data_IF_430519130439
#
_entry.id   IF_430519130439
#
_cell.length_a   1.000
_cell.length_b   1.000
_cell.length_c   1.000
_cell.angle_alpha   90.00
_cell.angle_beta   90.00
_cell.angle_gamma   90.00
#
_symmetry.space_group_name_H-M   'P 1'
#
loop_
_entity.id
_entity.type
_entity.pdbx_description
1 polymer ?
#
# COMPACT_ATOMS: atom_id res chain seq x y z
N UNK A 1 30.30 -20.12 7.77
CA UNK A 1 29.27 -19.98 8.64
C UNK A 1 28.06 -18.79 8.37
N UNK A 2 27.26 -19.49 7.19
CA UNK A 2 25.86 -18.95 6.38
C UNK A 2 25.27 -18.26 7.23
N UNK A 3 24.79 -17.34 8.11
CA UNK A 3 23.62 -16.43 8.15
C UNK A 3 22.64 -15.98 7.67
N UNK A 4 21.42 -16.81 6.84
CA UNK A 4 20.76 -16.05 6.18
C UNK A 4 20.11 -15.39 6.49
N UNK A 5 19.06 -14.11 6.00
CA UNK A 5 17.73 -13.76 6.84
C UNK A 5 16.75 -14.05 6.87
N UNK A 6 16.41 -14.18 8.15
CA UNK A 6 14.53 -14.22 8.73
C UNK A 6 13.88 -13.99 7.72
N UNK A 7 13.31 -14.32 6.65
CA UNK A 7 11.93 -14.31 6.41
C UNK A 7 10.60 -15.06 7.27
N UNK A 8 9.79 -14.49 7.54
CA UNK A 8 8.62 -15.28 8.49
C UNK A 8 7.63 -16.27 8.14
N UNK A 9 7.95 -17.52 7.45
CA UNK A 9 6.93 -18.86 7.16
C UNK A 9 5.38 -18.28 7.42
N UNK A 10 4.86 -18.54 6.59
CA UNK A 10 3.33 -18.70 5.84
C UNK A 10 2.83 -19.61 6.78
N UNK A 11 2.27 -20.00 8.08
CA UNK A 11 1.50 -21.19 8.48
C UNK A 11 0.55 -21.67 7.25
N UNK A 12 0.80 -23.07 7.38
CA UNK A 12 -0.35 -23.83 6.07
C UNK A 12 -1.01 -24.39 6.82
N UNK A 13 -2.53 -24.01 7.10
CA UNK A 13 -3.22 -24.35 7.59
C UNK A 13 -4.33 -25.45 6.49
N UNK A 14 -3.93 -26.64 6.62
CA UNK A 14 -4.34 -27.27 5.74
C UNK A 14 -4.24 -28.71 5.91
N UNK A 15 -4.58 -29.20 7.09
CA UNK A 15 -4.88 -30.78 7.38
C UNK A 15 -5.43 -30.49 9.13
N UNK A 16 -6.95 -30.72 8.77
CA UNK A 16 -7.01 -31.42 10.42
C UNK A 16 -8.66 -32.03 9.65
N UNK A 17 -8.40 -33.52 9.15
CA UNK A 17 -9.53 -33.85 8.78
C UNK A 17 -9.96 -34.84 9.83
N UNK A 18 -11.26 -35.06 9.95
CA UNK A 18 -12.43 -35.57 10.79
C UNK A 18 -12.27 -36.47 11.28
N UNK A 19 -12.12 -36.85 12.74
CA UNK A 19 -12.35 -38.33 13.25
C UNK A 19 -13.58 -38.15 14.32
N UNK A 20 -14.68 -38.92 13.75
CA UNK A 20 -15.84 -39.74 14.70
C UNK A 20 -15.65 -40.07 15.83
N UNK A 21 -15.46 -40.18 16.70
CA UNK A 21 -15.36 -40.77 18.12
C UNK A 21 -16.85 -41.55 18.36
N UNK A 22 -17.27 -42.65 18.07
CA UNK A 22 -17.98 -43.43 18.71
C UNK A 22 -18.02 -43.66 20.10
N UNK A 23 -18.79 -43.17 21.25
CA UNK A 23 -18.79 -43.30 22.27
C UNK A 23 -19.76 -45.10 22.50
N UNK A 24 -19.26 -46.01 23.83
CA UNK A 24 -20.01 -47.30 23.75
C UNK A 24 -20.84 -46.46 24.62
N UNK A 25 -21.89 -47.49 24.51
CA UNK A 25 -23.58 -47.80 25.36
C UNK A 25 -23.02 -48.49 26.78
N UNK A 26 -23.21 -48.01 27.51
CA UNK A 26 -23.12 -48.65 28.71
C UNK A 26 -25.00 -48.93 29.36
N UNK A 27 -25.00 -50.62 29.31
CA UNK A 27 -26.00 -51.15 29.80
C UNK A 27 -25.96 -50.87 31.28
N UNK A 28 -27.01 -50.22 32.41
CA UNK A 28 -27.31 -50.48 33.45
C UNK A 28 -27.72 -52.01 33.88
N UNK A 29 -27.64 -53.02 34.40
CA UNK A 29 -27.98 -53.84 34.94
C UNK A 29 -28.08 -53.80 36.28
N UNK A 30 -29.45 -54.34 36.38
CA UNK A 30 -30.43 -53.78 37.51
C UNK A 30 -29.89 -55.34 38.72
N UNK A 31 -29.33 -55.22 39.63
CA UNK A 31 -28.94 -56.31 40.96
C UNK A 31 -29.58 -55.80 41.80
N UNK A 32 -31.26 -56.40 42.09
CA UNK A 32 -31.84 -56.20 43.59
C UNK A 32 -30.77 -57.18 44.47
N UNK A 33 -30.66 -56.98 45.77
CA UNK A 33 -29.62 -57.97 47.03
C UNK A 33 -30.71 -57.16 47.87
N UNK A 34 -31.49 -58.66 48.17
CA UNK A 34 -31.82 -58.52 49.38
C UNK A 34 -31.03 -58.47 50.64
N UNK A 35 -31.01 -57.97 51.62
CA UNK A 35 -29.87 -58.07 52.51
C UNK A 35 -30.82 -59.20 53.94
N UNK A 36 -29.98 -59.83 54.75
CA UNK A 36 -30.72 -60.78 55.74
C UNK A 36 -31.26 -59.81 56.69
N UNK A 37 -32.04 -60.44 57.38
CA UNK A 37 -33.05 -59.84 58.57
C UNK A 37 -32.40 -59.60 59.55
N UNK A 38 -32.34 -58.48 60.72
CA UNK A 38 -32.10 -57.95 61.83
C UNK A 38 -32.08 -59.52 62.93
N UNK A 39 -31.17 -59.68 63.95
CA UNK A 39 -31.58 -60.12 65.35
C UNK A 39 -32.24 -59.47 66.32
N UNK A 40 -32.89 -60.27 67.05
CA UNK A 40 -33.43 -59.64 67.89
C UNK A 40 -32.98 -59.11 69.11
N UNK A 41 -33.60 -57.75 69.27
CA UNK A 41 -33.22 -57.34 71.12
C UNK A 41 -32.09 -56.39 70.89
N UNK A 42 -32.10 -55.20 70.70
CA UNK A 42 -32.02 -54.00 70.87
C UNK A 42 -32.77 -52.95 71.47
N UNK A 43 -32.42 -51.98 72.43
CA UNK A 43 -33.20 -51.41 72.72
C UNK A 43 -33.08 -49.32 71.85
N UNK A 44 -34.53 -49.53 72.01
CA UNK A 44 -34.61 -48.06 71.50
C UNK A 44 -34.08 -46.77 71.75
N UNK A 45 -32.83 -46.22 71.12
CA UNK A 45 -31.98 -44.75 71.91
C UNK A 45 -32.73 -43.76 70.95
N UNK A 46 -32.45 -42.79 71.32
CA UNK A 46 -33.75 -41.38 70.90
C UNK A 46 -32.75 -41.69 69.13
N UNK A 47 -34.20 -40.90 68.54
CA UNK A 47 -33.77 -40.72 66.82
C UNK A 47 -32.26 -39.80 66.51
N UNK A 48 -31.75 -40.16 65.60
CA UNK A 48 -30.52 -39.74 65.39
C UNK A 48 -30.94 -38.41 64.91
N UNK A 49 -30.48 -37.33 65.01
CA UNK A 49 -30.71 -35.54 64.48
C UNK A 49 -30.45 -35.90 63.02
N UNK A 50 -31.57 -35.51 62.16
CA UNK A 50 -31.19 -35.47 60.39
C UNK A 50 -30.18 -33.99 60.65
N UNK A 51 -29.22 -34.89 59.85
CA UNK A 51 -28.10 -33.98 59.38
C UNK A 51 -28.81 -32.43 58.30
N UNK A 52 -28.38 -31.49 59.25
CA UNK A 52 -29.01 -29.99 58.56
C UNK A 52 -28.10 -30.09 57.13
N UNK A 53 -29.08 -30.49 55.99
CA UNK A 53 -28.29 -30.09 54.58
C UNK A 53 -28.35 -28.62 53.97
N UNK A 54 -26.82 -28.32 54.58
CA UNK A 54 -26.69 -26.95 54.01
C UNK A 54 -26.72 -27.10 52.24
N UNK A 55 -27.66 -26.40 51.97
CA UNK A 55 -27.63 -26.64 50.28
C UNK A 55 -26.40 -25.46 49.74
N UNK A 56 -25.20 -25.99 49.74
CA UNK A 56 -24.46 -24.95 49.21
C UNK A 56 -24.83 -25.20 47.66
N UNK A 57 -25.06 -23.81 47.25
CA UNK A 57 -25.52 -23.89 45.69
C UNK A 57 -24.28 -23.97 44.87
N UNK A 58 -23.76 -24.68 43.57
CA UNK A 58 -22.81 -25.55 42.88
C UNK A 58 -22.35 -23.63 42.67
N UNK A 59 -20.88 -23.84 42.48
CA UNK A 59 -20.01 -22.45 42.61
C UNK A 59 -20.65 -21.70 41.13
N UNK A 60 -21.49 -22.39 40.15
CA UNK A 60 -22.07 -21.73 38.95
C UNK A 60 -23.01 -21.53 39.10
N UNK A 61 -24.05 -21.06 40.07
CA UNK A 61 -25.36 -21.04 40.44
C UNK A 61 -25.21 -19.52 40.92
N UNK A 62 -25.73 -18.63 39.77
CA UNK A 62 -25.63 -16.91 40.92
C UNK A 62 -26.10 -16.48 41.95
N UNK A 63 -27.38 -17.46 42.05
CA UNK A 63 -28.36 -17.55 43.60
C UNK A 63 -27.46 -17.09 44.38
N UNK A 64 -26.47 -18.01 44.88
CA UNK A 64 -25.37 -18.10 46.05
C UNK A 64 -24.45 -16.93 46.01
N UNK A 65 -24.19 -16.25 44.95
CA UNK A 65 -23.24 -15.67 45.22
C UNK A 65 -23.41 -14.30 45.93
N UNK A 66 -22.47 -13.60 46.55
CA UNK A 66 -22.24 -12.18 46.94
C UNK A 66 -22.57 -11.12 46.12
N UNK A 67 -22.94 -9.98 46.38
CA UNK A 67 -23.60 -8.86 45.98
C UNK A 67 -22.40 -8.49 45.05
N UNK A 68 -21.16 -8.72 46.04
CA UNK A 68 -19.22 -8.01 45.11
C UNK A 68 -19.39 -9.00 43.85
N UNK A 69 -19.52 -10.29 44.39
CA UNK A 69 -19.78 -11.59 43.34
C UNK A 69 -20.47 -11.01 41.67
N UNK A 70 -22.00 -10.87 42.26
CA UNK A 70 -22.40 -10.32 41.08
C UNK A 70 -22.45 -9.40 40.53
N UNK A 71 -21.81 -8.36 41.38
CA UNK A 71 -21.53 -6.99 40.34
C UNK A 71 -20.14 -6.93 39.19
N UNK A 72 -18.76 -7.88 40.01
CA UNK A 72 -17.99 -8.36 39.10
C UNK A 72 -18.45 -9.10 37.87
N UNK A 73 -19.26 -10.48 37.96
CA UNK A 73 -19.85 -10.84 36.72
C UNK A 73 -20.47 -10.15 35.93
N UNK A 74 -21.89 -9.44 36.54
CA UNK A 74 -21.85 -8.43 35.96
C UNK A 74 -21.48 -7.62 35.13
N UNK A 75 -19.94 -7.16 35.19
CA UNK A 75 -19.37 -5.57 35.04
C UNK A 75 -18.47 -6.64 33.52
N UNK A 76 -17.94 -7.88 34.02
CA UNK A 76 -17.26 -8.84 33.13
C UNK A 76 -18.47 -9.33 31.51
N UNK A 77 -19.28 -9.75 31.91
CA UNK A 77 -20.06 -9.59 31.02
C UNK A 77 -19.98 -8.46 29.82
N UNK A 78 -20.71 -7.35 30.68
CA UNK A 78 -20.69 -6.16 29.90
C UNK A 78 -19.51 -5.59 29.10
N UNK A 79 -18.27 -5.73 29.69
CA UNK A 79 -17.29 -5.52 29.08
C UNK A 79 -16.82 -6.62 27.27
N UNK A 80 -17.12 -8.17 27.54
CA UNK A 80 -17.38 -8.91 26.81
C UNK A 80 -18.36 -8.29 25.38
N UNK A 81 -19.54 -8.12 26.16
CA UNK A 81 -20.44 -7.55 25.53
C UNK A 81 -19.82 -6.86 24.55
N UNK A 82 -19.20 -5.38 25.65
CA UNK A 82 -18.71 -4.43 24.24
C UNK A 82 -17.44 -4.55 23.33
N UNK A 83 -16.75 -5.41 23.68
CA UNK A 83 -15.93 -6.15 23.15
C UNK A 83 -16.23 -7.22 21.78
N UNK A 84 -17.32 -7.52 21.68
CA UNK A 84 -17.80 -7.83 20.62
C UNK A 84 -18.70 -7.14 20.21
N UNK A 85 -19.69 -6.60 20.38
CA UNK A 85 -19.94 -5.27 20.09
C UNK A 85 -18.73 -4.35 18.73
N UNK A 86 -18.01 -4.19 19.83
CA UNK A 86 -16.81 -3.67 19.15
C UNK A 86 -15.97 -3.96 17.64
N UNK A 87 -15.88 -5.24 18.18
CA UNK A 87 -14.93 -6.44 17.14
C UNK A 87 -16.27 -6.51 15.69
N UNK A 88 -17.34 -6.86 16.31
CA UNK A 88 -17.98 -6.78 15.00
C UNK A 88 -18.46 -5.29 14.31
N UNK A 89 -18.83 -4.13 14.82
CA UNK A 89 -18.52 -3.00 13.61
C UNK A 89 -17.50 -2.57 13.28
N UNK A 90 -16.09 -2.98 13.51
CA UNK A 90 -14.91 -2.87 13.11
C UNK A 90 -14.67 -3.81 12.11
N UNK A 91 -15.18 -4.88 12.40
CA UNK A 91 -15.18 -6.21 11.29
C UNK A 91 -15.95 -5.71 10.11
N UNK A 92 -17.45 -5.46 10.32
CA UNK A 92 -18.11 -4.97 9.58
C UNK A 92 -17.23 -3.59 8.78
N UNK A 93 -16.85 -2.78 9.38
CA UNK A 93 -16.45 -1.44 8.42
C UNK A 93 -15.36 -2.27 7.38
N UNK A 94 -14.57 -2.60 8.34
CA UNK A 94 -13.06 -3.19 7.31
C UNK A 94 -13.58 -4.11 6.00
N UNK A 95 -14.59 -4.86 6.10
CA UNK A 95 -15.06 -5.58 4.77
C UNK A 95 -16.14 -4.85 4.03
N UNK A 96 -16.29 -3.82 4.20
CA UNK A 96 -17.18 -2.63 3.29
C UNK A 96 -16.23 -2.10 2.24
N UNK A 97 -16.32 -2.63 1.14
CA UNK A 97 -16.05 -1.81 -0.05
C UNK A 97 -16.85 -0.81 -0.72
N UNK A 98 -16.28 -0.02 -1.18
CA UNK A 98 -16.62 1.65 -1.36
C UNK A 98 -17.92 1.27 -3.10
N UNK A 99 -18.80 2.18 -3.26
CA UNK A 99 -19.30 1.91 -4.54
C UNK A 99 -18.93 3.17 -5.53
N UNK A 100 -17.81 2.52 -6.38
CA UNK A 100 -17.50 3.20 -7.43
C UNK A 100 -17.91 3.25 -8.60
N UNK A 101 -19.22 3.91 -8.39
CA UNK A 101 -20.04 4.10 -9.80
C UNK A 101 -19.43 4.84 -10.56
N UNK A 102 -20.26 4.79 -11.96
CA UNK A 102 -19.96 5.30 -13.00
C UNK A 102 -19.77 6.73 -13.20
N UNK A 103 -18.37 7.43 -13.61
CA UNK A 103 -18.47 9.05 -13.60
C UNK A 103 -18.40 9.19 -15.28
N UNK A 104 -18.88 10.44 -15.50
CA UNK A 104 -18.94 10.55 -16.84
C UNK A 104 -17.42 11.48 -16.75
N UNK A 105 -16.45 11.32 -17.64
CA UNK A 105 -15.24 12.35 -17.48
C UNK A 105 -15.21 13.17 -18.48
N UNK A 106 -14.61 14.32 -18.13
CA UNK A 106 -14.29 15.34 -19.39
C UNK A 106 -12.92 15.77 -19.19
N UNK A 107 -12.51 15.92 -20.28
CA UNK A 107 -11.39 16.40 -20.32
C UNK A 107 -10.94 18.01 -19.87
N UNK A 108 -10.13 18.32 -18.91
CA UNK A 108 -9.84 19.81 -18.52
C UNK A 108 -8.45 19.90 -18.57
N UNK A 109 -7.14 19.23 -18.51
CA UNK A 109 -6.04 19.82 -18.66
C UNK A 109 -5.47 18.62 -19.70
N UNK A 110 -4.80 18.91 -21.02
CA UNK A 110 -3.35 18.57 -21.55
C UNK A 110 -1.93 19.05 -21.84
N UNK A 111 -1.45 17.96 -21.20
CA UNK A 111 0.19 18.50 -21.81
C UNK A 111 0.57 18.35 -22.91
N UNK A 112 0.71 18.03 -23.70
CA UNK A 112 0.69 18.16 -25.18
C UNK A 112 2.77 18.40 -25.36
N UNK A 113 3.49 17.61 -26.23
CA UNK A 113 4.65 17.89 -26.64
C UNK A 113 5.10 19.45 -26.24
N UNK A 114 5.15 20.26 -27.29
CA UNK A 114 5.02 22.07 -27.77
C UNK A 114 4.23 22.29 -26.72
N UNK A 115 3.93 22.29 -25.75
CA UNK A 115 3.78 23.49 -24.73
C UNK A 115 4.18 22.60 -23.03
N UNK A 116 4.68 21.85 -23.17
CA UNK A 116 4.70 20.65 -21.46
C UNK A 116 5.71 21.05 -20.84
N UNK A 117 6.47 21.50 -21.42
CA UNK A 117 7.54 22.17 -19.99
C UNK A 117 6.87 23.49 -19.54
N UNK A 118 6.55 24.29 -20.53
CA UNK A 118 6.12 25.56 -20.02
C UNK A 118 4.59 25.53 -18.98
N UNK A 119 4.22 23.98 -18.83
CA UNK A 119 3.19 23.59 -17.60
C UNK A 119 4.27 23.22 -16.43
N UNK A 120 4.96 22.96 -16.65
CA UNK A 120 6.00 23.14 -14.99
C UNK A 120 6.84 23.99 -14.58
N UNK A 121 6.78 23.91 -13.54
CA UNK A 121 8.10 25.11 -12.66
C UNK A 121 9.30 23.56 -12.46
N UNK A 122 11.29 24.74 -12.41
CA UNK A 122 11.41 23.31 -12.23
C UNK A 122 12.28 23.75 -10.61
N UNK A 123 11.75 22.58 -10.06
CA UNK A 123 12.70 22.72 -8.95
C UNK A 123 14.23 22.21 -8.79
N UNK A 124 15.04 23.64 -8.33
CA UNK A 124 16.71 23.63 -8.21
C UNK A 124 17.25 23.79 -6.80
N UNK A 125 16.03 23.24 -6.33
CA UNK A 125 16.77 23.57 -4.39
C UNK A 125 17.63 22.24 -4.43
N UNK A 126 18.06 22.19 -2.88
CA UNK A 126 18.59 20.57 -2.53
C UNK A 126 17.47 19.94 -2.13
N UNK A 127 18.02 18.71 -3.13
CA UNK A 127 16.88 17.51 -2.85
C UNK A 127 15.94 17.23 -1.13
N UNK A 128 15.26 17.25 -1.19
CA UNK A 128 14.82 16.87 0.23
C UNK A 128 14.90 15.18 1.17
N UNK A 129 15.22 14.27 -0.23
CA UNK A 129 15.27 13.15 0.12
C UNK A 129 17.16 12.30 0.58
N UNK A 130 17.43 13.22 0.68
CA UNK A 130 19.35 13.27 0.31
C UNK A 130 20.34 12.68 -0.53
N UNK A 131 19.30 13.20 -1.89
CA UNK A 131 19.81 12.19 -2.89
C UNK A 131 21.07 12.89 -3.23
N UNK A 132 22.29 12.22 -4.09
CA UNK A 132 23.37 12.73 -4.44
C UNK A 132 23.12 13.13 -5.79
N UNK A 133 22.00 14.20 -6.11
CA UNK A 133 21.88 15.04 -7.29
C UNK A 133 21.66 16.47 -7.41
N UNK A 134 21.85 16.80 -8.20
CA UNK A 134 21.54 18.57 -8.62
C UNK A 134 20.76 18.98 -9.95
N UNK A 135 19.52 19.07 -9.06
CA UNK A 135 18.07 19.31 -9.85
C UNK A 135 18.86 20.73 -10.17
N UNK A 136 18.50 20.91 -11.22
CA UNK A 136 18.99 22.18 -12.34
C UNK A 136 17.74 22.70 -12.46
N UNK A 137 17.45 24.02 -12.70
CA UNK A 137 16.47 25.41 -13.56
C UNK A 137 16.38 24.79 -14.57
N UNK A 138 15.28 25.61 -15.13
CA UNK A 138 15.03 25.44 -16.65
C UNK A 138 15.93 26.12 -17.21
N UNK A 139 16.91 26.80 -17.36
CA UNK A 139 17.81 27.13 -18.68
C UNK A 139 19.23 26.42 -17.96
N UNK A 140 19.16 25.62 -16.84
CA UNK A 140 20.18 24.56 -16.83
C UNK A 140 19.98 23.31 -17.71
N UNK A 141 18.97 23.18 -17.45
CA UNK A 141 18.19 21.87 -17.91
C UNK A 141 18.36 22.26 -19.44
N UNK A 142 17.67 22.86 -19.65
CA UNK A 142 17.45 23.24 -21.44
C UNK A 142 19.13 23.12 -22.15
N UNK A 143 20.06 23.98 -21.55
CA UNK A 143 21.01 24.19 -21.94
C UNK A 143 22.52 23.02 -22.08
N UNK A 144 21.69 22.22 -20.90
CA UNK A 144 22.76 20.60 -20.97
C UNK A 144 21.92 19.67 -21.69
N UNK A 145 20.81 20.03 -22.58
CA UNK A 145 19.77 19.23 -22.83
C UNK A 145 19.07 17.74 -22.00
N UNK A 146 19.12 18.41 -20.82
CA UNK A 146 18.44 17.18 -20.01
C UNK A 146 17.07 17.24 -20.00
N UNK A 147 16.66 18.49 -20.53
CA UNK A 147 14.69 18.48 -20.88
C UNK A 147 14.82 19.12 -22.22
N UNK A 148 13.99 18.53 -23.25
CA UNK A 148 13.62 19.10 -24.41
C UNK A 148 12.45 17.93 -25.16
N UNK A 149 11.62 18.83 -26.34
CA UNK A 149 10.56 18.08 -26.64
C UNK A 149 11.10 18.17 -28.05
N UNK A 150 10.47 17.75 -28.53
CA UNK A 150 10.26 16.80 -29.83
C UNK A 150 8.50 17.30 -30.54
N UNK A 151 8.22 16.66 -31.98
CA UNK A 151 6.65 17.05 -32.26
C UNK A 151 6.04 16.34 -31.80
N UNK A 152 6.46 14.97 -30.92
CA UNK A 152 5.89 13.71 -30.63
C UNK A 152 5.86 13.38 -28.75
N UNK A 153 7.04 13.91 -28.29
CA UNK A 153 7.46 13.36 -26.66
C UNK A 153 8.21 14.27 -26.32
N UNK A 154 8.18 14.56 -24.65
CA UNK A 154 9.39 15.17 -24.33
C UNK A 154 10.25 14.03 -23.25
N UNK A 155 11.44 14.55 -23.42
CA UNK A 155 12.38 13.63 -22.69
C UNK A 155 12.92 14.74 -21.51
N UNK A 156 12.76 13.91 -20.50
CA UNK A 156 13.74 14.78 -18.80
C UNK A 156 14.84 13.38 -18.60
N UNK A 157 16.16 13.98 -18.54
CA UNK A 157 16.73 13.17 -18.65
C UNK A 157 18.33 13.30 -17.27
N UNK A 158 18.79 12.16 -16.49
CA UNK A 158 20.18 12.51 -16.34
C UNK A 158 21.30 12.98 -16.96
N UNK A 159 22.68 13.73 -16.46
CA UNK A 159 23.41 13.93 -17.37
C UNK A 159 24.43 12.53 -17.35
N UNK A 160 24.58 12.73 -18.78
CA UNK A 160 25.41 11.50 -19.18
C UNK A 160 27.03 11.94 -20.06
N UNK A 161 27.10 13.31 -19.28
CA UNK A 161 28.45 14.10 -20.04
C UNK A 161 29.27 14.15 -18.66
N UNK A 162 29.07 14.94 -17.40
CA UNK A 162 29.77 14.84 -16.51
C UNK A 162 30.74 13.58 -15.93
N UNK A 163 32.30 13.83 -16.17
CA UNK A 163 32.81 12.86 -15.65
C UNK A 163 33.08 12.61 -13.80
N UNK A 164 33.11 13.83 -13.22
CA UNK A 164 33.52 13.96 -12.02
C UNK A 164 32.28 15.12 -11.63
N UNK A 165 30.66 14.23 -10.94
CA UNK A 165 30.49 15.27 -10.80
C UNK A 165 30.18 15.13 -8.86
N UNK A 166 31.25 16.02 -8.12
CA UNK A 166 31.79 15.91 -7.24
C UNK A 166 30.37 16.63 -6.18
N UNK A 167 29.50 17.54 -6.68
CA UNK A 167 28.50 17.77 -6.32
C UNK A 167 26.85 17.18 -6.48
N UNK A 168 27.21 16.15 -6.77
CA UNK A 168 26.01 15.69 -7.03
C UNK A 168 25.85 15.56 -9.16
N UNK A 169 25.42 14.45 -9.19
CA UNK A 169 25.10 14.82 -11.24
C UNK A 169 23.85 15.41 -10.91
N UNK A 170 24.31 16.08 -12.16
CA UNK A 170 22.78 16.58 -12.95
C UNK A 170 21.71 16.52 -13.29
N UNK A 171 20.46 16.44 -12.98
CA UNK A 171 19.11 15.94 -13.65
C UNK A 171 18.09 17.00 -13.32
N UNK A 172 16.65 16.42 -13.48
CA UNK A 172 15.48 17.17 -12.98
C UNK A 172 14.55 16.75 -12.62
N UNK A 173 13.70 17.61 -11.95
CA UNK A 173 12.31 17.39 -11.30
C UNK A 173 11.72 18.82 -11.44
N UNK A 174 10.31 17.96 -12.55
CA UNK A 174 9.51 19.04 -12.49
C UNK A 174 8.66 19.08 -11.92
N UNK A 175 7.95 20.28 -11.90
CA UNK A 175 6.18 20.71 -10.35
C UNK A 175 5.57 20.89 -11.28
N UNK A 176 4.00 20.81 -11.66
CA UNK A 176 3.24 21.32 -12.31
C UNK A 176 2.87 22.58 -11.71
N UNK A 177 2.10 23.26 -12.81
CA UNK A 177 1.58 25.24 -12.38
C UNK A 177 0.02 24.89 -11.72
N UNK A 178 -0.49 23.30 -12.34
CA UNK A 178 -1.66 23.26 -11.98
C UNK A 178 -1.75 22.38 -10.88
N UNK A 179 -2.71 22.19 -10.15
CA UNK A 179 -3.06 21.31 -9.11
C UNK A 179 -4.34 20.81 -8.48
N UNK A 180 -4.69 19.76 -8.22
CA UNK A 180 -5.80 19.11 -8.72
C UNK A 180 -5.91 18.52 -7.38
N UNK A 181 -7.68 18.48 -7.18
CA UNK A 181 -8.13 17.55 -6.19
C UNK A 181 -8.92 16.39 -6.09
N UNK A 182 -9.13 16.05 -7.64
CA UNK A 182 -9.68 15.05 -7.95
C UNK A 182 -9.50 14.89 -9.37
N UNK A 183 -9.41 13.67 -9.61
CA UNK A 183 -9.06 13.85 -11.31
C UNK A 183 -9.27 12.42 -11.76
N UNK A 184 -9.04 12.28 -13.37
CA UNK A 184 -8.65 10.85 -13.58
C UNK A 184 -7.59 11.26 -14.62
N UNK A 185 -6.25 10.64 -14.17
CA UNK A 185 -5.26 11.17 -14.99
C UNK A 185 -4.58 9.98 -16.13
N UNK A 186 -4.56 10.23 -17.30
CA UNK A 186 -3.99 9.57 -17.96
C UNK A 186 -2.11 9.58 -18.40
N UNK A 187 -1.35 9.31 -18.15
CA UNK A 187 0.06 9.34 -18.28
C UNK A 187 0.53 8.31 -19.57
N UNK A 188 0.70 9.08 -20.88
CA UNK A 188 1.42 8.25 -21.82
C UNK A 188 2.81 8.30 -21.74
N UNK A 189 3.62 7.27 -21.87
CA UNK A 189 4.81 6.97 -20.93
C UNK A 189 5.17 5.87 -22.48
N UNK A 190 6.37 6.98 -23.02
CA UNK A 190 7.03 5.77 -24.18
C UNK A 190 8.45 5.21 -23.36
N UNK A 191 8.88 5.76 -22.43
CA UNK A 191 10.21 5.58 -21.75
C UNK A 191 10.44 5.69 -20.47
N UNK A 192 10.70 4.66 -19.96
CA UNK A 192 11.10 5.23 -17.80
C UNK A 192 12.47 4.54 -17.91
N UNK A 193 13.15 5.75 -16.28
CA UNK A 193 14.20 5.64 -16.24
C UNK A 193 15.07 4.66 -15.34
N UNK A 194 15.80 3.84 -15.74
CA UNK A 194 16.35 2.89 -15.11
C UNK A 194 17.78 2.87 -15.03
N UNK A 195 18.62 2.59 -13.79
CA UNK A 195 20.07 2.05 -13.62
C UNK A 195 20.66 1.99 -12.03
N UNK A 196 21.81 1.98 -12.28
CA UNK A 196 22.34 1.31 -10.81
C UNK A 196 22.66 3.05 -10.45
N UNK A 197 21.97 3.33 -8.85
CA UNK A 197 21.97 4.63 -8.63
C UNK A 197 20.85 5.49 -9.33
N UNK A 198 19.87 5.03 -9.97
CA UNK A 198 18.78 6.13 -10.24
C UNK A 198 17.35 5.81 -9.10
N UNK A 199 16.55 6.55 -8.89
CA UNK A 199 15.34 6.93 -8.04
C UNK A 199 14.40 7.53 -8.78
N UNK A 200 13.83 7.51 -9.90
CA UNK A 200 12.74 8.20 -10.83
C UNK A 200 11.62 7.84 -9.81
N UNK A 201 10.60 9.04 -9.95
CA UNK A 201 8.91 8.78 -9.76
C UNK A 201 9.08 9.74 -10.67
N UNK A 202 7.43 9.39 -10.71
CA UNK A 202 5.93 10.19 -11.28
C UNK A 202 5.10 10.26 -10.54
N UNK A 203 4.53 11.13 -10.00
CA UNK A 203 3.79 11.30 -8.29
C UNK A 203 2.78 12.56 -8.02
N UNK A 204 2.15 12.40 -7.32
CA UNK A 204 1.61 14.00 -7.17
C UNK A 204 1.50 14.30 -5.93
N UNK A 205 1.62 15.05 -5.51
CA UNK A 205 1.59 15.93 -4.22
C UNK A 205 1.51 17.35 -4.09
N UNK A 206 1.58 18.15 -2.58
CA UNK A 206 1.36 19.23 -2.29
C UNK A 206 2.52 19.48 -2.12
N UNK A 207 3.63 20.17 -2.93
CA UNK A 207 4.85 20.77 -2.06
C UNK A 207 5.11 21.36 -1.20
N UNK A 208 3.51 22.14 -0.53
CA UNK A 208 4.31 23.21 0.13
C UNK A 208 3.27 22.09 1.40
N UNK A 209 2.94 21.66 1.61
CA UNK A 209 1.86 20.92 2.55
C UNK A 209 1.92 19.36 2.88
N UNK A 210 3.23 18.91 2.66
CA UNK A 210 3.58 17.43 2.43
C UNK A 210 4.01 17.24 4.72
N UNK A 211 3.73 16.49 4.69
CA UNK A 211 2.67 15.02 4.37
C UNK A 211 0.89 15.19 4.48
N UNK A 212 0.69 16.67 4.79
CA UNK A 212 -0.70 16.62 5.18
C UNK A 212 -1.56 16.66 4.28
N UNK A 213 -1.44 17.04 2.89
CA UNK A 213 -2.19 16.74 1.99
C UNK A 213 -1.85 15.84 0.75
N UNK A 214 -1.08 15.10 1.41
CA UNK A 214 -0.51 13.63 0.99
C UNK A 214 0.41 13.42 -0.39
N UNK A 215 0.63 12.18 -0.67
CA UNK A 215 1.52 12.10 -2.02
C UNK A 215 1.03 10.59 -2.09
N UNK A 216 0.88 10.71 -3.88
CA UNK A 216 0.59 9.37 -4.70
C UNK A 216 1.22 9.43 -5.59
N UNK A 217 2.78 8.32 -4.92
CA UNK A 217 3.31 7.74 -6.51
C UNK A 217 2.95 7.09 -7.37
N UNK A 218 2.93 7.32 -8.51
CA UNK A 218 1.99 6.95 -9.61
C UNK A 218 2.99 5.71 -10.19
N UNK A 219 4.15 6.15 -10.52
CA UNK A 219 5.13 4.98 -10.91
C UNK A 219 6.28 5.57 -10.09
N UNK A 220 7.04 4.71 -9.03
CA UNK A 220 7.95 4.59 -8.48
C UNK A 220 9.14 3.72 -8.49
N UNK A 221 10.14 3.62 -8.38
CA UNK A 221 11.18 2.34 -8.18
C UNK A 221 13.05 2.79 -8.16
N UNK A 222 13.43 2.04 -7.76
CA UNK A 222 15.24 2.62 -8.22
C UNK A 222 16.05 1.30 -8.56
N UNK A 223 17.05 1.58 -8.81
CA UNK A 223 18.52 1.42 -9.36
C UNK A 223 17.67 0.67 -11.04
N UNK A 224 17.92 -0.81 -11.38
CA UNK A 224 17.66 -1.48 -12.26
C UNK A 224 16.47 -1.66 -12.38
N UNK A 225 15.29 -1.39 -11.47
CA UNK A 225 13.79 -1.45 -11.36
C UNK A 225 13.37 -2.92 -12.17
N UNK A 226 13.88 -3.97 -11.76
CA UNK A 226 13.52 -5.60 -12.60
C UNK A 226 12.58 -6.09 -11.66
N UNK A 227 11.85 -5.39 -10.59
CA UNK A 227 10.90 -5.99 -9.77
C UNK A 227 9.46 -5.48 -10.18
N UNK A 228 10.01 -4.77 -11.65
CA UNK A 228 8.52 -3.38 -11.95
C UNK A 228 8.29 -2.12 -11.14
N UNK A 229 6.75 -1.72 -11.55
CA UNK A 229 6.38 0.00 -10.48
C UNK A 229 6.04 -0.90 -9.04
N UNK A 230 5.99 0.04 -8.04
CA UNK A 230 5.27 0.09 -7.14
C UNK A 230 4.44 1.60 -7.42
N UNK A 231 2.99 1.53 -6.96
CA UNK A 231 1.86 2.67 -6.56
C UNK A 231 1.88 2.67 -4.90
N UNK A 232 2.17 3.94 -4.48
CA UNK A 232 2.07 4.51 -2.99
C UNK A 232 1.55 5.31 -2.55
N UNK A 233 0.88 5.32 -1.63
CA UNK A 233 0.72 6.25 -0.91
C UNK A 233 1.24 6.87 0.44
N UNK A 234 1.32 8.25 0.88
CA UNK A 234 2.14 8.86 2.15
C UNK A 234 1.02 9.31 2.25
N UNK A 235 1.07 9.72 3.43
CA UNK A 235 0.33 10.62 3.90
C UNK A 235 0.52 11.05 5.72
N UNK A 236 0.03 12.16 6.60
CA UNK A 236 -0.08 12.36 7.90
C UNK A 236 -0.87 10.99 8.54
N UNK A 237 -0.98 10.62 9.42
CA UNK A 237 -1.75 9.87 10.44
C UNK A 237 -3.12 9.67 10.45
N UNK A 238 -4.23 8.53 9.96
CA UNK A 238 -5.05 7.75 9.62
C UNK A 238 -5.72 7.81 8.63
N UNK A 239 -4.78 7.61 7.81
CA UNK A 239 -4.81 6.08 6.44
C UNK A 239 -4.44 5.15 6.77
N UNK A 240 -5.37 4.11 6.59
CA UNK A 240 -4.75 2.51 6.58
C UNK A 240 -5.43 1.79 5.61
N UNK A 241 -4.80 0.75 4.49
CA UNK A 241 -5.03 -0.04 3.66
C UNK A 241 -5.47 -1.22 4.36
N UNK A 242 -5.63 -1.47 5.69
CA UNK A 242 -6.34 -3.05 6.31
C UNK A 242 -7.76 -3.38 6.32
N UNK A 243 -8.05 -3.05 4.96
CA UNK A 243 -9.34 -3.18 4.25
C UNK A 243 -9.52 -3.91 3.11
N UNK A 244 -10.80 -4.23 2.58
CA UNK A 244 -11.18 -4.72 1.63
C UNK A 244 -10.32 -4.09 0.49
N UNK A 245 -9.43 -4.48 -0.88
CA UNK A 245 -9.35 -4.18 -1.53
C UNK A 245 -9.44 -5.13 -2.66
N UNK A 246 -9.90 -4.39 -4.17
CA UNK A 246 -9.74 -5.09 -5.26
C UNK A 246 -8.64 -4.34 -6.39
N UNK A 247 -7.88 -5.75 -6.24
CA UNK A 247 -6.52 -4.87 -7.15
C UNK A 247 -6.02 -6.56 -8.19
N UNK A 248 -5.38 -6.40 -8.75
CA UNK A 248 -4.14 -7.33 -9.34
C UNK A 248 -2.89 -7.07 -8.73
N UNK A 249 -2.55 -6.30 -8.46
CA UNK A 249 -0.98 -6.09 -7.55
C UNK A 249 -0.82 -6.45 -5.89
N UNK A 250 0.08 -7.15 -5.71
CA UNK A 250 0.39 -7.14 -4.29
C UNK A 250 0.54 -6.01 -3.59
N UNK A 251 -0.10 -6.41 -2.42
CA UNK A 251 0.12 -4.92 -1.08
C UNK A 251 1.10 -5.68 -0.26
N UNK A 252 1.85 -4.20 -0.30
CA UNK A 252 3.33 -4.67 0.82
C UNK A 252 3.08 -3.87 2.34
N UNK A 253 3.03 -2.71 2.43
CA UNK A 253 2.46 -2.61 4.03
C UNK A 253 1.30 -1.48 4.07
N UNK A 254 0.50 -2.00 4.62
CA UNK A 254 -0.98 -1.57 4.76
C UNK A 254 -0.91 0.28 5.51
N UNK A 255 -0.42 0.70 6.44
CA UNK A 255 -0.88 1.68 6.85
C UNK A 255 0.31 3.15 5.93
N UNK A 256 -0.71 4.05 5.64
CA UNK A 256 -0.06 5.09 4.42
C UNK A 256 0.99 6.55 5.22
N UNK A 257 1.00 6.04 6.84
CA UNK A 257 1.09 6.75 7.65
C UNK A 257 2.81 7.38 7.46
N UNK A 258 3.33 8.42 7.03
CA UNK A 258 4.97 8.80 6.81
C UNK A 258 6.03 8.66 8.28
N UNK A 259 4.89 8.16 9.32
CA UNK A 259 6.01 8.05 10.72
C UNK A 259 5.91 6.77 10.97
N UNK A 260 5.60 6.01 9.99
CA UNK A 260 5.57 4.10 10.31
C UNK A 260 6.44 3.81 9.22
N UNK A 261 7.12 2.59 9.43
CA UNK A 261 7.92 1.97 8.63
C UNK A 261 9.14 2.36 7.79
N UNK A 262 9.86 3.58 8.65
CA UNK A 262 10.55 4.67 8.15
C UNK A 262 10.32 5.08 6.62
N UNK A 263 8.63 5.54 6.82
CA UNK A 263 8.18 6.36 5.45
C UNK A 263 7.99 5.28 4.29
N UNK A 264 8.05 4.03 4.35
CA UNK A 264 7.33 3.14 3.23
C UNK A 264 5.82 3.33 2.63
N UNK A 265 5.28 4.19 3.34
CA UNK A 265 3.67 4.16 2.67
C UNK A 265 2.74 2.98 2.85
N UNK A 266 2.12 2.72 1.83
CA UNK A 266 0.93 1.97 1.99
C UNK A 266 1.50 1.38 0.06
N UNK A 267 1.89 0.85 -0.19
CA UNK A 267 2.41 0.36 -1.76
C UNK A 267 1.39 -0.37 -2.20
N UNK A 268 1.10 -0.99 -3.43
CA UNK A 268 1.27 -1.98 -4.17
C UNK A 268 2.15 -2.36 -5.47
N UNK A 269 2.84 -3.27 -5.52
CA UNK A 269 3.72 -3.72 -6.19
C UNK A 269 3.10 -4.63 -7.75
N UNK A 270 3.51 -4.76 -8.93
CA UNK A 270 2.88 -4.52 -10.32
C UNK A 270 4.02 -5.79 -10.30
N UNK A 271 3.80 -6.14 -11.86
CA UNK A 271 4.08 -6.82 -12.97
C UNK A 271 5.60 -6.50 -13.18
N UNK A 272 7.22 -7.40 -13.21
CA UNK A 272 7.84 -6.78 -13.90
C UNK A 272 8.21 -6.12 -15.13
N UNK A 273 7.38 -6.55 -15.84
CA UNK A 273 7.20 -5.79 -17.11
C UNK A 273 6.28 -4.17 -17.22
N UNK A 274 5.91 -3.64 -15.96
CA UNK A 274 5.11 -2.15 -15.78
C UNK A 274 6.43 -1.27 -15.50
N UNK A 275 7.60 -1.65 -15.68
CA UNK A 275 8.72 -0.64 -15.74
C UNK A 275 9.85 -1.17 -15.96
N UNK A 276 11.16 0.12 -16.22
CA UNK A 276 12.42 -0.24 -16.56
C UNK A 276 12.41 -1.18 -17.98
N UNK A 277 13.38 -1.59 -18.44
CA UNK A 277 13.91 -1.98 -19.73
C UNK A 277 12.55 -3.33 -20.19
N UNK A 278 12.17 -4.18 -19.40
CA UNK A 278 11.09 -4.49 -19.77
C UNK A 278 9.53 -3.38 -20.57
N UNK A 279 9.37 -2.58 -19.94
CA UNK A 279 8.68 -1.62 -19.85
C UNK A 279 8.65 -0.80 -21.41
N UNK A 280 9.79 -0.35 -21.86
CA UNK A 280 10.41 0.18 -22.36
C UNK A 280 10.84 -0.43 -23.93
N UNK A 281 11.02 -2.07 -23.50
CA UNK A 281 11.43 -2.79 -24.86
C UNK A 281 9.97 -3.24 -25.21
N UNK A 282 8.84 -3.05 -24.83
CA UNK A 282 7.42 -3.15 -25.18
C UNK A 282 6.72 -2.11 -25.79
N UNK A 283 7.58 -0.76 -25.73
CA UNK A 283 7.14 0.44 -26.10
C UNK A 283 6.52 1.01 -25.51
N UNK A 284 6.94 1.00 -24.40
CA UNK A 284 5.84 1.86 -22.77
C UNK A 284 4.33 1.38 -22.96
N UNK A 285 3.65 2.04 -22.28
CA UNK A 285 2.31 2.25 -22.12
C UNK A 285 1.54 3.19 -21.67
N UNK A 286 0.07 3.30 -21.04
CA UNK A 286 -0.18 3.74 -20.12
C UNK A 286 -0.66 3.48 -18.77
N UNK A 287 -0.22 4.74 -18.24
CA UNK A 287 -1.04 5.01 -16.57
C UNK A 287 -2.17 5.06 -16.43
N UNK A 288 -2.97 4.94 -15.83
CA UNK A 288 -4.19 5.29 -15.16
C UNK A 288 -4.26 5.60 -14.18
N UNK A 289 -4.48 7.07 -13.33
CA UNK A 289 -4.86 7.07 -12.01
C UNK A 289 -6.44 7.83 -11.70
N UNK A 290 -6.80 7.60 -11.13
CA UNK A 290 -8.75 8.03 -10.63
C UNK A 290 -8.31 8.28 -9.07
N UNK A 291 -8.23 9.98 -9.12
CA UNK A 291 -7.96 10.20 -7.72
C UNK A 291 -9.64 10.81 -7.04
N UNK A 292 -10.08 10.12 -6.57
CA UNK A 292 -11.57 10.56 -5.96
C UNK A 292 -12.01 10.09 -4.38
N UNK A 293 -13.62 10.78 -3.89
CA UNK A 293 -13.86 10.30 -2.60
C UNK A 293 -13.80 9.19 -2.28
N UNK A 294 -14.45 7.96 -3.01
CA UNK A 294 -14.74 6.72 -2.98
C UNK A 294 -13.17 5.85 -2.63
N UNK A 295 -12.21 6.73 -3.18
CA UNK A 295 -11.05 6.02 -3.30
C UNK A 295 -9.86 6.28 -4.33
N UNK A 296 -8.59 5.79 -4.19
CA UNK A 296 -7.29 6.50 -5.36
C UNK A 296 -7.11 5.00 -5.98
N UNK A 297 -7.50 4.44 -7.52
CA UNK A 297 -7.21 3.50 -8.35
C UNK A 297 -6.56 3.50 -9.24
N UNK A 298 -5.52 2.64 -9.15
CA UNK A 298 -4.33 3.06 -10.58
C UNK A 298 -4.56 1.61 -11.56
N UNK A 299 -4.16 1.79 -12.81
CA UNK A 299 -3.94 0.68 -14.09
C UNK A 299 -3.04 1.13 -14.85
N UNK A 300 -2.27 0.18 -15.32
CA UNK A 300 -1.25 0.16 -16.62
C UNK A 300 -1.89 -0.49 -17.25
N UNK A 301 -1.73 -0.55 -19.05
CA UNK A 301 -1.89 -0.82 -19.91
C UNK A 301 -0.21 -0.80 -21.32
N UNK A 302 -0.17 -2.19 -21.15
CA UNK A 302 1.21 -2.47 -22.25
C UNK A 302 0.32 -1.35 -23.61
N UNK A 303 1.27 -0.64 -24.27
CA UNK A 303 1.13 -0.19 -25.72
C UNK A 303 0.32 -0.79 -26.42
N UNK A 304 0.17 -1.68 -26.46
CA UNK A 304 -0.08 -2.41 -27.70
C UNK A 304 -1.83 -3.64 -27.25
N UNK A 305 -2.50 -2.64 -25.93
CA UNK A 305 -3.24 -3.25 -25.05
C UNK A 305 -4.08 -1.91 -24.40
N UNK A 306 -4.18 -1.14 -24.87
CA UNK A 306 -4.59 0.65 -24.05
C UNK A 306 -5.61 0.27 -24.62
N UNK A 307 -7.04 0.49 -23.78
CA UNK A 307 -8.32 0.52 -24.10
C UNK A 307 -8.92 1.62 -25.38
N UNK A 308 -9.59 1.56 -26.19
CA UNK A 308 -10.59 2.28 -27.04
C UNK A 308 -10.48 3.94 -26.81
N UNK A 309 -11.52 3.43 -25.37
CA UNK A 309 -11.62 4.49 -25.01
C UNK A 309 -10.57 5.69 -24.34
N UNK A 310 -9.66 5.38 -23.94
CA UNK A 310 -8.20 6.05 -23.37
C UNK A 310 -7.82 6.56 -24.93
N UNK A 311 -7.44 6.20 -26.21
CA UNK A 311 -7.37 6.64 -27.23
C UNK A 311 -8.30 7.52 -28.13
N UNK A 312 -9.81 7.32 -27.88
CA UNK A 312 -10.50 8.01 -28.41
C UNK A 312 -10.85 9.64 -27.45
N UNK A 313 -10.36 9.48 -26.32
CA UNK A 313 -10.29 10.27 -25.24
C UNK A 313 -12.10 10.91 -24.16
N UNK A 314 -12.12 9.45 -24.20
CA UNK A 314 -13.48 9.31 -23.65
C UNK A 314 -13.56 8.02 -22.33
N UNK A 315 -12.56 8.33 -21.90
CA UNK A 315 -12.16 7.41 -20.73
C UNK A 315 -13.25 6.82 -19.71
N UNK A 316 -13.41 5.28 -19.86
CA UNK A 316 -14.31 5.18 -19.01
C UNK A 316 -14.13 3.70 -17.61
N UNK A 317 -12.85 4.45 -16.55
CA UNK A 317 -12.18 2.86 -15.75
C UNK A 317 -13.55 2.25 -15.55
N UNK A 318 -14.60 1.95 -15.37
CA UNK A 318 -15.43 1.02 -14.75
C UNK A 318 -15.34 -0.14 -15.79
N UNK A 319 -15.04 -0.01 -17.35
CA UNK A 319 -14.59 -0.86 -18.36
C UNK A 319 -13.63 -1.48 -18.33
N UNK A 320 -12.28 -1.17 -17.71
CA UNK A 320 -10.92 -1.21 -17.39
C UNK A 320 -10.74 -2.72 -16.80
N UNK A 321 -11.79 -3.01 -16.13
CA UNK A 321 -11.66 -4.25 -15.01
C UNK A 321 -11.01 -4.41 -13.92
N UNK A 322 -10.41 -4.78 -13.36
CA UNK A 322 -9.94 -4.91 -12.14
C UNK A 322 -8.33 -4.07 -12.29
N UNK A 323 -8.21 -2.92 -11.20
CA UNK A 323 -7.24 -2.16 -11.43
C UNK A 323 -6.04 -2.82 -11.04
N UNK A 324 -4.88 -2.24 -10.87
CA UNK A 324 -3.64 -3.17 -10.53
C UNK A 324 -3.12 -2.69 -9.03
N UNK A 325 -3.61 -1.10 -8.77
CA UNK A 325 -3.74 -0.90 -7.29
C UNK A 325 -5.16 -0.12 -7.13
N UNK A 326 -5.37 -0.47 -5.81
CA UNK A 326 -6.78 0.27 -5.35
C UNK A 326 -6.78 0.26 -3.71
N UNK A 327 -6.93 1.43 -3.42
CA UNK A 327 -7.13 2.55 -2.30
C UNK A 327 -8.40 2.63 -1.88
N UNK A 328 -9.22 2.17 -1.17
CA UNK A 328 -10.47 2.52 -0.88
C UNK A 328 -10.48 3.38 0.26
N UNK A 329 -11.53 4.21 0.37
CA UNK A 329 -11.80 5.42 1.38
C UNK A 329 -12.20 4.93 2.26
N UNK A 330 -12.50 3.38 2.81
CA UNK A 330 -12.91 2.79 3.79
C UNK A 330 -12.34 3.01 5.10
N UNK A 331 -11.27 2.83 5.29
CA UNK A 331 -10.08 3.34 6.76
C UNK A 331 -9.13 4.16 6.09
N UNK A 332 -9.54 5.24 5.67
CA UNK A 332 -8.96 7.01 5.03
C UNK A 332 -9.71 7.34 4.21
N UNK A 333 -9.74 8.81 4.21
CA UNK A 333 -10.42 9.49 4.42
C UNK A 333 -9.75 11.15 3.06
N UNK A 334 -10.09 9.93 2.27
CA UNK A 334 -9.28 10.45 0.52
C UNK A 334 -9.54 11.87 0.37
N UNK A 335 -10.43 12.73 0.66
CA UNK A 335 -11.03 14.18 0.68
C UNK A 335 -10.15 14.56 1.45
N UNK A 336 -9.49 14.61 2.65
CA UNK A 336 -8.96 14.93 4.00
C UNK A 336 -7.63 15.04 3.52
N UNK A 337 -7.03 13.66 2.95
CA UNK A 337 -5.49 13.13 2.99
C UNK A 337 -4.85 13.64 1.53
N UNK A 338 -5.69 13.80 0.30
CA UNK A 338 -4.84 14.41 -1.08
C UNK A 338 -5.75 15.46 -1.39
N UNK A 339 -5.37 16.60 -1.34
CA UNK A 339 -5.41 17.77 -1.62
C UNK A 339 -4.32 18.35 -2.45
N UNK A 340 -4.80 19.50 -3.48
CA UNK A 340 -3.81 20.57 -4.31
C UNK A 340 -2.74 19.63 -4.71
N UNK A 341 -2.98 18.72 -5.59
CA UNK A 341 -2.17 17.40 -5.99
C UNK A 341 -1.54 18.27 -6.77
N UNK A 342 -0.20 18.51 -6.93
CA UNK A 342 0.87 18.95 -8.16
C UNK A 342 0.98 17.41 -8.95
N UNK A 343 1.02 17.36 -10.44
CA UNK A 343 1.92 16.33 -10.76
C UNK A 343 3.52 16.28 -10.53
N UNK A 344 4.39 15.94 -10.10
CA UNK A 344 5.81 15.97 -10.10
C UNK A 344 6.03 14.63 -10.90
N UNK A 345 7.48 15.17 -11.65
CA UNK A 345 8.35 14.02 -12.53
C UNK A 345 9.79 14.64 -12.56
N UNK A 346 10.73 13.41 -11.91
CA UNK A 346 11.88 13.33 -11.39
C UNK A 346 12.77 12.34 -11.37
N UNK A 347 13.72 12.63 -11.44
CA UNK A 347 14.74 11.20 -11.67
C UNK A 347 16.19 11.99 -10.20
N UNK A 348 15.90 11.19 -8.97
CA UNK A 348 16.32 11.19 -8.16
C UNK A 348 17.83 10.48 -8.12
N UNK A 349 18.75 10.60 -7.79
CA UNK A 349 19.96 9.58 -7.48
C UNK A 349 20.76 9.57 -5.66
N UNK A 350 20.51 7.84 -6.40
CA UNK A 350 21.26 7.53 -4.52
C UNK A 350 20.00 7.89 -3.71
N UNK A 351 20.11 8.56 -2.93
CA UNK A 351 18.95 9.17 -1.63
C UNK A 351 18.64 8.45 -0.74
N UNK A 352 17.61 8.61 0.00
CA UNK A 352 17.15 7.87 0.91
C UNK A 352 16.23 6.47 0.61
N UNK A 353 16.27 6.19 -0.30
CA UNK A 353 15.90 4.84 -1.25
C UNK A 353 17.05 4.00 -1.87
N UNK A 354 17.22 4.63 -3.49
CA UNK A 354 17.78 3.87 -4.16
C UNK A 354 19.42 4.03 -3.61
N UNK A 355 20.32 4.87 -2.51
CA UNK A 355 21.51 4.45 -2.18
C UNK A 355 21.73 3.54 -1.12
N UNK A 356 20.79 3.41 -0.64
CA UNK A 356 20.39 2.12 0.63
C UNK A 356 21.26 1.15 0.16
N UNK A 357 22.25 0.10 1.03
CA UNK A 357 22.71 -0.80 0.82
C UNK A 357 22.37 -2.34 0.39
N UNK A 358 20.81 -1.92 1.03
CA UNK A 358 19.88 -3.11 0.56
C UNK A 358 19.15 -3.57 -0.57
N UNK A 359 19.20 -1.72 -1.04
CA UNK A 359 18.49 -2.15 -2.69
C UNK A 359 19.47 -1.77 -3.59
N UNK A 360 20.81 -1.08 -3.48
CA UNK A 360 21.78 -1.10 -4.38
C UNK A 360 22.65 -2.00 -4.59
N UNK A 361 23.48 -2.69 -3.29
CA UNK A 361 24.12 -3.89 -3.79
C UNK A 361 23.82 -5.02 -3.22
N UNK A 362 22.28 -5.07 -2.27
CA UNK A 362 22.26 -6.65 -2.22
C UNK A 362 20.94 -6.98 -2.94
N UNK A 363 19.91 -6.00 -3.64
CA UNK A 363 19.12 -6.49 -4.50
C UNK A 363 19.46 -6.22 -5.85
N UNK A 364 19.91 -5.19 -6.44
CA UNK A 364 20.04 -5.19 -7.74
C UNK A 364 21.34 -5.42 -7.59
N UNK A 365 22.39 -5.61 -6.73
CA UNK A 365 24.00 -5.64 -7.42
C UNK A 365 24.69 -4.50 -8.10
N UNK A 366 24.35 -3.15 -7.78
CA UNK A 366 25.15 -2.57 -8.28
C UNK A 366 26.32 -2.37 -7.75
N UNK A 367 27.73 -1.54 -8.57
CA UNK A 367 29.16 -1.87 -8.02
C UNK A 367 29.46 -0.75 -7.48
N UNK A 368 29.96 -0.60 -6.11
CA UNK A 368 30.84 0.04 -5.36
C UNK A 368 30.02 0.41 -4.74
N UNK A 369 30.29 2.41 -4.46
CA UNK A 369 28.81 2.92 -3.48
C UNK A 369 28.42 3.72 -4.30
N UNK A 370 26.80 3.88 -3.82
CA UNK A 370 25.83 4.95 -4.72
C UNK A 370 26.94 5.80 -5.25
N UNK A 371 26.90 6.81 -4.45
CA UNK A 371 27.78 8.04 -4.28
C UNK A 371 28.86 7.75 -5.47
N UNK A 372 29.61 7.25 -5.61
CA UNK A 372 30.93 7.02 -5.86
C UNK A 372 30.60 6.44 -7.39
N UNK A 373 29.85 5.55 -7.58
CA UNK A 373 28.91 5.19 -8.88
C UNK A 373 28.73 6.25 -9.34
N UNK A 374 27.44 6.69 -9.20
CA UNK A 374 26.70 8.33 -9.59
C UNK A 374 27.98 9.13 -10.14
N UNK A 375 28.58 9.72 -9.13
CA UNK A 375 30.12 10.53 -9.24
C UNK A 375 30.80 10.52 -10.79
N UNK A 376 31.44 8.72 -10.80
CA UNK A 376 32.27 8.96 -11.70
C UNK A 376 31.70 8.09 -13.11
N UNK A 377 30.72 7.88 -13.04
CA UNK A 377 30.30 6.98 -14.67
C UNK A 377 29.45 7.45 -15.45
N UNK A 378 29.50 8.87 -16.23
CA UNK A 378 28.63 9.25 -16.78
C UNK A 378 27.44 8.42 -17.69
N UNK A 379 28.39 7.56 -18.22
CA UNK A 379 27.70 6.86 -19.28
C UNK A 379 26.53 5.75 -18.99
N UNK A 380 26.71 5.38 -17.59
CA UNK A 380 25.84 4.19 -17.20
C UNK A 380 24.36 4.80 -16.70
N UNK A 381 24.07 5.71 -17.32
CA UNK A 381 23.20 7.36 -17.06
C UNK A 381 22.38 7.32 -18.65
N UNK A 382 22.99 6.50 -19.52
CA UNK A 382 22.18 6.73 -20.79
C UNK A 382 20.75 6.32 -20.63
N UNK A 383 20.15 5.22 -19.86
CA UNK A 383 18.63 4.76 -20.06
C UNK A 383 18.38 5.11 -18.83
N UNK A 384 18.63 6.63 -18.15
CA UNK A 384 17.81 7.41 -17.39
C UNK A 384 17.23 8.39 -17.57
N UNK A 385 16.05 7.92 -18.63
CA UNK A 385 15.26 9.09 -18.79
C UNK A 385 14.26 8.88 -18.74
N UNK A 386 13.18 9.77 -18.46
CA UNK A 386 11.84 9.60 -18.93
C UNK A 386 11.28 10.30 -20.37
N UNK A 387 10.96 9.57 -21.24
CA UNK A 387 10.02 10.09 -22.60
C UNK A 387 8.87 9.74 -22.53
N UNK A 388 8.04 10.86 -22.27
CA UNK A 388 6.52 11.24 -22.16
C UNK A 388 5.65 11.53 -23.68
N UNK A 389 4.81 10.65 -23.94
CA UNK A 389 4.24 11.05 -25.20
C UNK A 389 3.19 11.97 -24.96
N UNK A 390 2.02 12.34 -23.86
CA UNK A 390 1.13 13.25 -23.22
C UNK A 390 0.57 12.96 -22.11
N UNK A 391 0.10 14.18 -20.94
CA UNK A 391 -0.32 13.65 -20.18
C UNK A 391 -2.22 14.65 -20.12
N UNK A 392 -3.22 13.66 -19.55
CA UNK A 392 -4.18 14.47 -19.99
C UNK A 392 -4.84 14.09 -18.86
N UNK A 393 -5.62 14.87 -18.27
CA UNK A 393 -6.34 14.92 -17.20
C UNK A 393 -8.13 15.07 -16.72
N UNK A 394 -9.04 14.46 -16.87
CA UNK A 394 -9.99 15.08 -16.79
C UNK A 394 -10.60 14.92 -15.47
N UNK A 395 -12.05 15.36 -15.44
CA UNK A 395 -12.63 15.64 -14.16
C UNK A 395 -13.96 14.82 -14.38
N UNK A 396 -14.78 14.31 -13.39
CA UNK A 396 -15.91 13.37 -13.33
C UNK A 396 -16.55 14.10 -12.60
N UNK A 397 -18.25 13.78 -13.17
CA UNK A 397 -19.61 14.19 -13.17
C UNK A 397 -20.52 13.50 -12.82
#
# INVERSE_FOLDING_TARGET
>A
MSNGPFYPQTDDFSRYGGATSHLPKLEVDDFQHAGPPPPPGAKSGPPPEEPEYSSSYPWYNPRGWSLRTKLIAGFAVVVVIVAVIVGAVEGTKANRYPDYTRLNYQLVDTYEPATFLDRFNYFSGQDPTNGFVQYLDQAGAQWLNLTHATDSSVVLRVDTTNTNAVNGRQSVRLESKTAYDTGLFIFDILHTPYGCGTWPALWLTDPNNWPENGEIDVLETNNKATDGNAVTLHTSSGCNMKVKRKQTGTANYLTCANTTNSNSGCGVEGAPDSYGEAFNSGGGGVYALELRDAGIRAWYFHRNAIPDDITSGQPDPSTWGTAFADFPNTNCDIASHFRNQSIVANIDLCGQLGGQPQFYTQQYNCPGTCKDFVQNNPSAFTEAYWEFKTFKVYKGT
#
